data_IF_066541252273
#
_entry.id   IF_066541252273
#
_cell.length_a   1.000
_cell.length_b   1.000
_cell.length_c   1.000
_cell.angle_alpha   90.00
_cell.angle_beta   90.00
_cell.angle_gamma   90.00
#
_symmetry.space_group_name_H-M   'P 1'
#
loop_
_entity.id
_entity.type
_entity.pdbx_description
1 polymer ?
#
# COMPACT_ATOMS: atom_id res chain seq x y z
N UNK A 1 5.32 13.41 20.83
CA UNK A 1 5.58 13.72 20.14
C UNK A 1 5.34 13.04 18.73
N UNK A 2 4.51 13.78 17.60
CA UNK A 2 3.69 12.69 16.67
C UNK A 2 4.88 12.39 15.85
N UNK A 3 6.02 13.81 15.31
CA UNK A 3 7.40 13.02 14.55
C UNK A 3 8.27 11.76 15.68
N UNK A 4 8.23 10.72 15.18
CA UNK A 4 9.56 9.92 14.94
C UNK A 4 10.83 10.25 15.47
N UNK A 5 11.15 9.60 16.57
CA UNK A 5 12.78 9.84 16.58
C UNK A 5 14.00 8.80 15.80
N UNK A 6 15.01 9.19 16.25
CA UNK A 6 15.41 8.01 15.11
C UNK A 6 15.56 6.40 15.89
N UNK A 7 15.50 6.32 16.74
CA UNK A 7 15.32 4.91 17.62
C UNK A 7 13.29 4.69 17.22
N UNK A 8 12.95 5.22 16.85
CA UNK A 8 11.37 4.44 16.53
C UNK A 8 11.53 4.35 15.38
N UNK A 9 10.24 2.93 15.37
CA UNK A 9 9.61 2.14 14.74
C UNK A 9 8.64 1.07 15.10
N UNK A 10 7.89 0.94 13.55
CA UNK A 10 6.67 0.06 13.55
C UNK A 10 6.85 -1.22 12.71
N UNK A 11 6.56 -1.91 13.07
CA UNK A 11 6.04 -3.28 12.18
C UNK A 11 4.81 -3.58 11.97
N UNK A 12 4.52 -3.90 10.65
CA UNK A 12 2.64 -3.94 10.19
C UNK A 12 2.88 -5.37 9.50
N UNK A 13 1.95 -5.83 9.84
CA UNK A 13 1.22 -7.20 9.63
C UNK A 13 0.45 -6.68 8.28
N UNK A 14 0.73 -7.55 7.53
CA UNK A 14 0.03 -7.51 6.16
C UNK A 14 -0.53 -8.49 5.94
N UNK A 15 -2.21 -8.82 5.65
CA UNK A 15 -2.56 -9.85 5.26
C UNK A 15 -3.63 -9.63 4.03
N UNK A 16 -3.83 -10.69 2.71
CA UNK A 16 -4.41 -10.73 1.88
C UNK A 16 -5.75 -11.42 1.91
N UNK A 17 -6.95 -10.71 1.49
CA UNK A 17 -8.16 -11.64 1.32
C UNK A 17 -8.61 -11.64 -0.13
N UNK A 18 -9.84 -12.15 -0.68
CA UNK A 18 -10.86 -11.95 -1.43
C UNK A 18 -12.42 -12.05 -0.73
N UNK A 19 -13.16 -11.44 -1.77
CA UNK A 19 -14.49 -11.54 -1.43
C UNK A 19 -15.31 -12.76 -1.20
N UNK A 20 -14.25 -13.61 -2.25
CA UNK A 20 -14.54 -15.11 -3.37
C UNK A 20 -13.58 -15.70 -3.38
N UNK A 21 -13.11 -16.74 -2.89
CA UNK A 21 -11.89 -17.71 -3.18
C UNK A 21 -12.12 -18.51 -4.38
N UNK A 22 -13.85 -18.23 -5.17
CA UNK A 22 -14.11 -18.24 -7.00
C UNK A 22 -14.49 -17.12 -7.47
N UNK A 23 -13.63 -17.47 -8.33
CA UNK A 23 -14.24 -16.14 -9.72
C UNK A 23 -15.38 -16.67 -11.11
N UNK A 24 -16.49 -16.72 -11.04
CA UNK A 24 -17.00 -17.12 -12.50
C UNK A 24 -16.77 -16.39 -13.70
N UNK A 25 -16.55 -16.59 -14.92
CA UNK A 25 -15.84 -16.59 -15.90
C UNK A 25 -17.23 -15.97 -16.98
N UNK A 26 -18.28 -17.03 -16.96
CA UNK A 26 -19.39 -15.98 -17.27
C UNK A 26 -20.27 -14.65 -16.44
N UNK A 27 -20.06 -14.65 -15.08
CA UNK A 27 -20.91 -13.67 -14.80
C UNK A 27 -20.47 -12.27 -14.75
N UNK A 28 -18.95 -12.04 -15.44
CA UNK A 28 -18.15 -10.59 -15.82
C UNK A 28 -17.94 -9.97 -14.49
N UNK A 29 -18.25 -10.48 -12.98
CA UNK A 29 -18.17 -10.01 -11.76
C UNK A 29 -16.66 -9.37 -11.77
N UNK A 30 -16.20 -8.45 -10.84
CA UNK A 30 -14.99 -7.76 -10.78
C UNK A 30 -14.59 -9.02 -9.29
N UNK A 31 -13.00 -9.23 -9.24
CA UNK A 31 -12.06 -9.86 -8.64
C UNK A 31 -11.90 -8.78 -7.51
N UNK A 32 -12.58 -8.65 -5.97
CA UNK A 32 -12.08 -8.28 -5.27
C UNK A 32 -10.78 -8.89 -3.97
N UNK A 33 -9.65 -7.71 -4.24
CA UNK A 33 -8.80 -7.87 -3.83
C UNK A 33 -8.25 -7.48 -2.40
N UNK A 34 -8.42 -7.63 -1.25
CA UNK A 34 -8.47 -7.15 -0.05
C UNK A 34 -6.74 -6.79 1.13
N UNK A 35 -6.53 -5.59 1.08
CA UNK A 35 -5.19 -5.75 1.79
C UNK A 35 -5.52 -5.23 3.09
N UNK A 36 -5.11 -6.51 4.00
CA UNK A 36 -5.42 -5.77 5.65
C UNK A 36 -4.16 -5.29 6.11
N UNK A 37 -3.96 -4.26 6.69
CA UNK A 37 -2.78 -4.25 7.35
C UNK A 37 -3.44 -3.59 8.73
N UNK A 38 -2.40 -4.38 10.18
CA UNK A 38 -2.69 -3.94 11.49
C UNK A 38 -1.07 -3.82 11.96
N UNK A 39 -1.00 -3.01 13.01
CA UNK A 39 0.45 -3.01 14.11
C UNK A 39 0.42 -3.97 14.79
N UNK A 40 1.65 -4.79 14.70
CA UNK A 40 1.93 -6.02 15.15
C UNK A 40 3.24 -5.67 16.20
N UNK A 41 4.04 -4.71 16.05
CA UNK A 41 5.03 -4.01 16.95
C UNK A 41 4.95 -2.58 16.70
N UNK A 42 5.46 -2.16 17.52
CA UNK A 42 5.19 -0.30 17.85
C UNK A 42 6.64 -0.26 18.87
N UNK A 43 7.14 0.62 18.81
CA UNK A 43 8.25 1.26 19.92
C UNK A 43 7.37 2.78 20.81
N UNK A 44 6.22 2.78 20.52
CA UNK A 44 5.24 3.86 20.83
C UNK A 44 3.65 3.30 21.00
N UNK A 45 3.74 2.38 21.65
CA UNK A 45 2.83 1.00 22.20
C UNK A 45 1.61 2.07 22.38
N UNK A 46 -0.05 1.70 21.92
CA UNK A 46 -0.67 2.17 21.95
C UNK A 46 -1.33 3.73 20.96
N UNK A 47 -0.36 3.95 20.54
CA UNK A 47 -0.14 5.41 18.76
C UNK A 47 -0.50 4.22 17.66
N UNK A 48 -1.63 5.79 17.09
CA UNK A 48 -1.63 4.59 15.41
C UNK A 48 -0.30 5.54 14.81
N UNK A 49 -0.35 4.90 13.15
CA UNK A 49 0.74 5.07 12.63
C UNK A 49 0.07 5.96 11.08
N UNK A 50 0.78 7.08 10.51
CA UNK A 50 -0.19 7.64 9.56
C UNK A 50 1.25 7.20 8.73
N UNK A 51 0.76 6.81 7.57
CA UNK A 51 1.48 6.88 6.30
C UNK A 51 1.13 7.81 4.94
N UNK A 52 1.89 8.33 4.16
CA UNK A 52 1.82 7.97 2.55
C UNK A 52 1.48 6.89 2.21
N UNK A 53 -0.37 6.52 1.50
CA UNK A 53 -0.26 5.40 0.92
C UNK A 53 0.71 5.36 -0.61
N UNK A 54 0.54 6.56 -1.05
CA UNK A 54 1.01 6.42 -2.56
C UNK A 54 1.88 5.75 -3.24
N UNK A 55 2.11 4.96 -3.96
CA UNK A 55 3.07 4.09 -4.69
C UNK A 55 3.55 3.14 -3.88
N UNK A 56 2.64 2.33 -3.65
CA UNK A 56 2.33 1.49 -1.74
C UNK A 56 1.18 0.52 -2.31
N UNK A 57 1.01 -0.44 -1.84
CA UNK A 57 0.16 -1.64 -1.51
C UNK A 57 -1.07 -1.17 -0.54
N UNK A 58 -1.12 0.47 0.19
CA UNK A 58 -1.69 0.68 0.85
C UNK A 58 -2.59 1.76 -0.43
N UNK A 59 -2.19 2.31 -1.17
CA UNK A 59 -2.84 3.14 -2.22
C UNK A 59 -4.55 2.91 -2.49
N UNK A 60 -4.91 1.26 -2.81
CA UNK A 60 -6.13 0.72 -3.28
C UNK A 60 -6.25 0.81 -4.68
N UNK A 61 -5.49 1.45 -5.03
CA UNK A 61 -5.20 1.35 -6.62
C UNK A 61 -3.60 1.18 -7.36
N UNK A 62 -3.85 1.16 -8.73
CA UNK A 62 -2.52 1.61 -9.21
C UNK A 62 -2.17 -0.30 -9.35
N UNK A 63 -2.90 -1.25 -9.98
CA UNK A 63 -2.38 -2.48 -9.87
C UNK A 63 -1.28 -2.48 -11.22
N UNK A 64 -1.63 -1.41 -12.08
CA UNK A 64 -0.34 -1.28 -13.21
C UNK A 64 1.13 -1.18 -12.28
N UNK A 65 1.49 -0.44 -11.08
CA UNK A 65 2.90 -0.12 -10.96
C UNK A 65 3.24 -1.86 -9.99
N UNK A 66 2.30 -3.02 -10.34
CA UNK A 66 2.71 -4.15 -9.67
C UNK A 66 2.21 -4.51 -8.34
N UNK A 67 1.38 -3.56 -7.52
CA UNK A 67 1.31 -4.30 -5.66
C UNK A 67 1.31 -5.73 -5.95
N UNK A 68 0.87 -6.42 -6.33
CA UNK A 68 0.49 -7.88 -6.59
C UNK A 68 1.40 -8.84 -7.82
N UNK A 69 2.59 -8.12 -7.90
CA UNK A 69 3.52 -8.42 -9.20
C UNK A 69 3.31 -8.78 -10.13
N UNK A 70 3.20 -10.33 -11.22
CA UNK A 70 2.78 -10.04 -12.21
C UNK A 70 1.48 -9.82 -12.34
N UNK A 71 0.72 -10.49 -11.49
CA UNK A 71 -0.74 -10.87 -11.49
C UNK A 71 -0.70 -12.06 -11.19
N UNK A 72 -2.11 -12.53 -11.63
CA UNK A 72 -2.38 -13.87 -10.85
C UNK A 72 -1.71 -15.37 -11.46
N UNK A 73 -1.04 -16.19 -10.94
CA UNK A 73 0.04 -17.15 -11.45
C UNK A 73 -1.08 -18.31 -10.97
N UNK A 74 -0.74 -19.48 -12.27
CA UNK A 74 -1.64 -20.58 -12.07
C UNK A 74 -0.54 -21.47 -10.89
N UNK A 75 -1.68 -22.12 -10.06
CA UNK A 75 -0.70 -23.36 -9.12
C UNK A 75 -0.29 -24.37 -9.72
N UNK A 76 -0.77 -24.70 -10.88
CA UNK A 76 -0.14 -25.76 -11.90
C UNK A 76 0.97 -25.41 -12.30
N UNK A 77 1.20 -24.47 -13.70
CA UNK A 77 1.83 -24.25 -14.40
C UNK A 77 2.50 -22.48 -14.24
N UNK A 78 3.45 -22.49 -13.61
CA UNK A 78 3.56 -21.16 -13.10
C UNK A 78 3.93 -20.22 -14.59
N UNK A 79 4.14 -21.32 -15.49
CA UNK A 79 4.27 -20.54 -17.18
C UNK A 79 2.78 -19.48 -17.63
N UNK A 80 1.54 -20.11 -16.80
CA UNK A 80 0.60 -19.59 -17.04
C UNK A 80 0.03 -18.43 -16.37
N UNK A 81 0.23 -17.14 -16.97
CA UNK A 81 -0.28 -16.31 -15.73
C UNK A 81 -1.20 -14.87 -16.51
N UNK A 82 -2.27 -14.92 -15.55
CA UNK A 82 -2.78 -13.72 -15.64
C UNK A 82 -2.99 -12.30 -15.19
N UNK A 83 -1.61 -11.51 -16.24
CA UNK A 83 -0.99 -10.54 -16.64
C UNK A 83 -1.73 -9.07 -15.95
N UNK A 84 -1.77 -8.54 -14.92
CA UNK A 84 -1.71 -7.48 -14.78
C UNK A 84 -1.49 -5.95 -15.19
N UNK A 85 -0.82 -6.28 -16.30
CA UNK A 85 -0.34 -5.31 -17.24
C UNK A 85 0.94 -4.13 -16.45
N UNK A 86 1.69 -4.44 -16.00
CA UNK A 86 2.71 -3.83 -14.89
C UNK A 86 3.28 -2.98 -15.90
N UNK A 87 3.30 -1.41 -15.65
CA UNK A 87 3.74 0.08 -16.13
C UNK A 87 4.84 0.38 -15.63
N UNK A 88 5.87 0.72 -15.57
CA UNK A 88 7.23 1.81 -14.62
C UNK A 88 6.22 2.95 -14.92
N UNK A 89 5.74 3.74 -14.43
CA UNK A 89 5.32 5.23 -14.82
C UNK A 89 6.43 6.05 -14.47
N UNK A 90 6.91 6.82 -15.33
CA UNK A 90 7.40 8.46 -14.48
C UNK A 90 6.56 9.22 -13.95
N UNK A 91 7.14 9.08 -12.72
CA UNK A 91 6.01 10.27 -11.57
C UNK A 91 6.77 11.71 -12.15
N UNK A 92 6.32 12.52 -12.50
CA UNK A 92 6.37 13.79 -12.86
C UNK A 92 5.73 14.58 -11.60
N UNK A 93 6.44 14.81 -10.67
CA UNK A 93 6.03 15.20 -8.92
C UNK A 93 5.52 17.00 -9.10
N UNK A 94 4.92 17.57 -9.67
CA UNK A 94 4.35 19.40 -10.11
C UNK A 94 3.96 18.90 -8.95
N UNK A 95 4.54 19.23 -7.60
CA UNK A 95 3.98 19.44 -6.20
C UNK A 95 4.05 20.77 -5.75
N UNK A 96 2.84 21.22 -5.45
CA UNK A 96 3.07 22.90 -4.74
C UNK A 96 2.78 22.93 -3.63
N UNK A 97 3.43 23.98 -2.54
CA UNK A 97 3.27 23.48 -1.28
C UNK A 97 4.19 23.02 -0.20
N UNK A 98 3.93 23.14 1.69
CA UNK A 98 5.16 22.96 2.43
C UNK A 98 4.58 21.75 2.91
N UNK A 99 3.23 21.09 2.71
CA UNK A 99 2.67 19.67 3.58
C UNK A 99 2.50 18.73 2.47
N UNK A 100 2.51 17.60 3.13
CA UNK A 100 2.34 16.73 2.24
C UNK A 100 1.20 16.43 1.35
N UNK A 101 -0.49 16.93 2.14
CA UNK A 101 -1.89 17.10 1.89
C UNK A 101 -1.79 17.95 0.69
N UNK A 102 -1.04 19.53 1.07
CA UNK A 102 -1.07 20.42 -0.03
C UNK A 102 -0.50 20.09 -1.42
N UNK A 103 0.05 19.03 -1.34
CA UNK A 103 1.17 18.45 -2.12
C UNK A 103 0.20 16.90 -2.98
N UNK A 104 -1.00 17.00 -2.14
CA UNK A 104 -2.08 15.66 -2.73
C UNK A 104 -1.75 14.73 -2.47
N UNK A 105 -0.76 13.99 -1.64
CA UNK A 105 -0.43 12.96 -1.09
C UNK A 105 -1.59 12.55 -0.20
N UNK A 106 -1.86 11.11 -0.48
CA UNK A 106 -2.73 9.88 -0.06
C UNK A 106 -2.65 9.75 1.58
N UNK A 107 -2.97 10.29 2.17
CA UNK A 107 -2.36 9.66 3.87
C UNK A 107 -3.56 8.79 4.71
N UNK A 108 -3.11 7.68 5.18
CA UNK A 108 -4.02 6.85 5.81
C UNK A 108 -3.20 6.49 7.16
N UNK A 109 -4.17 6.32 8.00
CA UNK A 109 -4.00 6.23 9.20
C UNK A 109 -4.53 4.44 9.74
N UNK A 110 -3.02 4.02 10.29
CA UNK A 110 -3.36 2.31 10.96
C UNK A 110 -3.85 2.33 12.01
N UNK A 111 -4.78 1.98 12.64
CA UNK A 111 -5.13 2.18 14.57
C UNK A 111 -4.08 1.47 15.51
N UNK A 112 -4.37 1.63 16.64
CA UNK A 112 -3.49 1.35 17.39
C UNK A 112 -4.00 -0.07 18.56
N UNK A 113 -5.30 0.15 18.20
CA UNK A 113 -6.29 -0.85 18.96
C UNK A 113 -6.36 -2.64 17.98
N UNK A 114 -5.20 -2.85 17.05
CA UNK A 114 -5.08 -3.48 16.01
C UNK A 114 -6.24 -4.20 15.60
N UNK A 115 -7.52 -3.14 15.09
CA UNK A 115 -8.08 -3.30 14.02
C UNK A 115 -7.97 -2.99 12.59
N UNK A 116 -7.11 -2.62 12.67
CA UNK A 116 -6.16 -2.28 11.21
C UNK A 116 -6.91 -1.56 10.50
N UNK A 117 -6.61 -1.60 9.23
CA UNK A 117 -7.23 -1.06 7.73
C UNK A 117 -7.39 -2.02 6.51
N UNK A 118 -8.76 -1.73 5.73
CA UNK A 118 -8.53 -2.82 4.82
C UNK A 118 -8.92 -1.66 3.08
N UNK A 119 -8.24 -2.10 2.25
CA UNK A 119 -7.58 -1.08 1.34
C UNK A 119 -8.40 -2.48 0.68
N UNK A 120 -9.38 -1.69 -0.10
CA UNK A 120 -9.88 -2.57 -1.27
C UNK A 120 -9.54 -2.48 -2.33
N UNK A 121 -9.18 -3.39 -3.82
CA UNK A 121 -8.46 -3.18 -5.15
C UNK A 121 -9.70 -4.21 -6.09
N UNK A 122 -10.33 -3.56 -6.48
CA UNK A 122 -11.62 -3.97 -7.32
C UNK A 122 -10.34 -4.04 -9.30
N UNK A 123 -10.51 -5.39 -9.05
CA UNK A 123 -10.23 -5.51 -10.36
C UNK A 123 -11.08 -5.83 -11.75
N UNK A 124 -11.77 -5.36 -12.07
CA UNK A 124 -12.59 -5.52 -13.43
C UNK A 124 -12.31 -6.74 -14.10
N UNK A 125 -13.70 -7.70 -14.64
CA UNK A 125 -13.53 -8.45 -15.91
C UNK A 125 -12.36 -8.43 -16.83
N UNK A 126 -13.21 -7.07 -17.90
CA UNK A 126 -12.25 -6.50 -18.36
C UNK A 126 -10.56 -6.41 -18.28
N UNK A 127 -10.20 -5.86 -16.90
CA UNK A 127 -8.77 -5.40 -16.66
C UNK A 127 -8.42 -6.80 -16.10
N UNK A 128 -9.07 -7.80 -15.70
CA UNK A 128 -8.00 -9.03 -15.60
C UNK A 128 -7.29 -9.78 -17.05
N UNK A 129 -7.94 -9.22 -17.97
CA UNK A 129 -7.55 -10.03 -19.17
C UNK A 129 -6.63 -9.21 -20.12
N UNK A 130 -7.40 -7.95 -19.99
CA UNK A 130 -6.40 -6.69 -20.97
C UNK A 130 -5.17 -6.60 -21.01
N UNK A 131 -3.71 -6.99 -20.67
CA UNK A 131 -2.78 -7.70 -20.47
C UNK A 131 -2.29 -8.59 -20.72
N UNK A 132 -2.89 -9.68 -20.28
CA UNK A 132 -2.81 -11.34 -20.45
C UNK A 132 -2.58 -11.79 -21.62
N UNK A 133 -1.84 -12.54 -22.09
CA UNK A 133 -1.80 -13.75 -23.38
C UNK A 133 -2.94 -14.31 -23.04
N UNK A 134 -3.69 -15.06 -22.01
CA UNK A 134 -4.54 -16.17 -21.98
C UNK A 134 -6.06 -14.92 -21.67
N UNK A 135 -7.02 -15.60 -22.36
CA UNK A 135 -8.80 -14.98 -22.33
C UNK A 135 -9.33 -16.09 -21.43
N UNK A 136 -10.72 -15.65 -20.96
CA UNK A 136 -11.56 -16.63 -20.50
C UNK A 136 -11.68 -17.85 -20.47
N UNK A 137 -11.27 -18.05 -21.94
CA UNK A 137 -11.95 -19.46 -22.75
C UNK A 137 -10.52 -20.24 -22.88
N UNK A 138 -9.37 -19.54 -22.57
CA UNK A 138 -8.03 -20.44 -21.92
C UNK A 138 -8.28 -21.33 -21.01
N UNK A 139 -9.07 -21.10 -19.85
CA UNK A 139 -8.95 -20.84 -18.42
C UNK A 139 -9.75 -22.66 -18.26
N UNK A 140 -9.14 -23.29 -17.55
CA UNK A 140 -9.49 -25.11 -17.90
C UNK A 140 -10.95 -24.72 -15.88
N UNK A 141 -12.00 -25.29 -16.61
CA UNK A 141 -12.62 -25.01 -15.04
C UNK A 141 -12.41 -25.89 -13.78
N UNK A 142 -12.43 -24.84 -12.89
CA UNK A 142 -11.82 -25.02 -11.90
C UNK A 142 -10.12 -25.25 -11.34
N UNK A 143 -9.32 -24.24 -12.78
CA UNK A 143 -8.16 -23.83 -12.46
C UNK A 143 -8.19 -23.09 -11.05
N UNK A 144 -6.67 -23.03 -10.96
CA UNK A 144 -6.43 -22.51 -9.52
C UNK A 144 -5.17 -21.37 -9.98
N UNK A 145 -5.45 -19.97 -9.71
CA UNK A 145 -4.21 -18.65 -9.71
C UNK A 145 -4.27 -18.46 -8.40
N UNK A 146 -2.98 -18.41 -8.15
CA UNK A 146 -2.50 -17.37 -7.13
C UNK A 146 -2.22 -16.13 -7.02
N UNK A 147 -2.46 -15.03 -5.93
CA UNK A 147 -2.09 -13.42 -5.82
C UNK A 147 -0.87 -13.65 -4.60
N UNK A 148 0.03 -12.54 -4.76
CA UNK A 148 1.04 -12.15 -3.56
C UNK A 148 1.18 -11.04 -3.86
N UNK A 149 1.21 -10.40 -2.75
CA UNK A 149 1.55 -9.21 -2.55
C UNK A 149 3.09 -8.92 -3.43
N UNK A 150 3.35 -8.02 -4.08
CA UNK A 150 5.08 -7.78 -4.24
C UNK A 150 5.42 -6.86 -3.15
N UNK A 151 6.74 -7.56 -2.32
CA UNK A 151 6.81 -6.82 -1.20
C UNK A 151 7.63 -5.66 -1.90
N UNK A 152 8.31 -5.86 -2.57
CA UNK A 152 8.90 -4.20 -2.80
C UNK A 152 8.08 -3.21 -3.73
N UNK A 153 6.46 -3.72 -3.15
CA UNK A 153 5.42 -2.61 -2.76
C UNK A 153 4.78 -1.91 -1.22
N UNK A 154 5.64 -2.99 -0.88
CA UNK A 154 5.06 -2.82 0.94
C UNK A 154 5.95 -1.33 1.56
N UNK A 155 6.80 -0.83 1.07
CA UNK A 155 7.81 0.48 1.27
C UNK A 155 6.92 1.71 1.81
N UNK A 156 6.60 2.39 2.39
CA UNK A 156 6.05 3.93 2.40
C UNK A 156 7.05 4.79 1.98
N UNK A 157 6.96 5.96 1.24
CA UNK A 157 7.73 7.10 1.08
C UNK A 157 7.59 7.95 3.19
N UNK A 158 7.14 8.19 3.56
CA UNK A 158 7.20 8.47 4.76
C UNK A 158 5.28 7.95 5.86
N UNK A 159 6.36 8.10 6.76
CA UNK A 159 5.34 8.04 8.15
C UNK A 159 5.29 8.65 9.30
N UNK A 160 4.57 8.94 10.32
CA UNK A 160 4.59 9.51 11.81
C UNK A 160 3.88 8.79 12.57
N UNK A 161 3.87 9.10 13.74
CA UNK A 161 2.99 8.67 15.18
C UNK A 161 1.55 9.63 14.96
N UNK A 162 0.27 9.02 15.49
CA UNK A 162 -1.12 9.68 15.23
C UNK A 162 -1.92 9.85 14.25
N UNK A 163 -3.29 9.95 14.60
CA UNK A 163 -4.16 9.76 13.43
C UNK A 163 -4.12 11.12 12.49
N UNK A 164 -4.46 10.96 11.33
CA UNK A 164 -5.01 11.90 10.16
C UNK A 164 -5.96 13.01 10.48
N UNK A 165 -7.15 12.19 11.00
CA UNK A 165 -8.38 13.36 11.78
C UNK A 165 -8.32 12.98 12.94
N UNK A 166 -7.30 12.45 13.61
CA UNK A 166 -6.94 12.94 15.21
C UNK A 166 -6.06 13.73 15.73
N UNK A 167 -4.78 13.32 16.26
CA UNK A 167 -3.62 14.33 16.67
C UNK A 167 -3.12 14.76 16.00
N UNK A 168 -2.99 14.62 14.78
CA UNK A 168 -2.50 15.11 13.30
C UNK A 168 -3.49 16.19 12.62
N UNK A 169 -4.71 16.56 13.11
CA UNK A 169 -5.57 16.73 12.46
C UNK A 169 -5.34 18.59 12.92
N UNK A 170 -5.45 19.39 11.83
CA UNK A 170 -4.83 20.70 11.64
C UNK A 170 -3.52 21.01 11.60
N UNK A 171 -2.18 19.98 11.71
CA UNK A 171 -0.56 19.69 11.72
C UNK A 171 -0.03 20.07 10.50
N UNK A 172 0.84 20.57 10.33
CA UNK A 172 1.72 20.42 8.93
C UNK A 172 2.39 19.18 8.80
N UNK A 173 2.31 18.27 7.97
CA UNK A 173 2.66 17.07 7.76
C UNK A 173 4.08 17.99 6.73
N UNK A 174 4.92 18.17 7.02
CA UNK A 174 6.25 18.33 6.37
C UNK A 174 6.82 16.99 5.24
N UNK A 175 7.88 16.74 4.43
CA UNK A 175 7.78 16.29 3.13
C UNK A 175 8.98 15.73 3.98
N UNK A 176 9.56 16.43 4.73
CA UNK A 176 11.00 15.55 5.16
C UNK A 176 10.98 14.27 6.03
N UNK A 177 11.86 13.51 5.57
CA UNK A 177 11.32 12.21 6.56
C UNK A 177 12.97 12.06 6.64
N UNK A 178 13.03 11.31 7.94
CA UNK A 178 13.75 10.69 8.39
C UNK A 178 14.73 9.57 7.15
N UNK A 179 15.68 9.10 7.22
CA UNK A 179 16.20 7.74 6.07
C UNK A 179 16.16 8.10 5.08
N UNK A 180 16.96 8.13 4.37
CA UNK A 180 17.30 8.10 2.43
C UNK A 180 16.61 9.45 2.19
N UNK A 181 17.02 9.63 0.57
CA UNK A 181 16.21 10.38 -0.11
C UNK A 181 14.96 9.75 -1.06
N UNK A 182 14.41 9.65 -0.29
CA UNK A 182 13.02 9.35 -0.82
C UNK A 182 12.02 10.33 -1.62
N UNK A 183 11.04 10.00 -2.68
CA UNK A 183 10.75 10.22 -3.81
C UNK A 183 10.01 12.11 -2.65
N UNK A 184 9.08 11.93 -1.80
CA UNK A 184 8.65 12.84 -0.95
C UNK A 184 9.88 13.84 -0.06
N UNK A 185 11.07 13.47 -0.09
CA UNK A 185 11.78 13.91 0.68
C UNK A 185 12.77 15.07 0.56
N UNK A 186 12.12 15.69 -0.30
CA UNK A 186 12.62 16.86 -1.45
C UNK A 186 13.30 18.10 -0.96
N UNK A 187 12.34 18.33 0.04
CA UNK A 187 12.77 19.83 1.24
C UNK A 187 14.05 18.96 2.22
N UNK A 188 14.71 19.79 3.02
CA UNK A 188 15.66 19.82 3.77
C UNK A 188 15.07 20.08 5.10
N UNK A 189 15.67 19.59 5.74
CA UNK A 189 14.87 19.29 7.40
C UNK A 189 15.04 20.41 7.97
N UNK A 190 13.94 20.99 8.38
CA UNK A 190 13.12 22.47 8.93
C UNK A 190 14.33 22.41 10.28
N UNK A 191 13.97 23.53 10.88
CA UNK A 191 15.36 23.85 12.16
C UNK A 191 14.44 23.90 12.90
N UNK A 192 14.97 23.23 14.30
CA UNK A 192 13.53 23.23 15.88
C UNK A 192 12.47 24.33 15.79
N UNK A 193 13.12 25.34 15.30
CA UNK A 193 12.41 26.91 15.73
C UNK A 193 11.15 26.54 14.13
N UNK A 194 11.61 26.45 13.51
CA UNK A 194 10.58 26.39 12.34
C UNK A 194 9.35 25.28 12.27
N UNK A 195 10.18 24.10 12.89
CA UNK A 195 8.96 22.88 13.26
C UNK A 195 7.93 23.74 14.53
N UNK A 196 8.36 24.40 15.84
CA UNK A 196 7.56 24.97 16.39
C UNK A 196 6.46 25.98 16.26
N UNK A 197 7.12 26.78 15.23
CA UNK A 197 6.67 28.47 14.98
C UNK A 197 5.25 27.67 14.20
N UNK A 198 5.68 26.73 13.31
CA UNK A 198 4.58 26.27 11.90
C UNK A 198 3.85 24.86 12.54
N UNK A 199 4.22 24.23 13.57
CA UNK A 199 3.32 23.15 14.11
C UNK A 199 3.85 21.57 12.58
N UNK A 200 5.02 22.00 12.39
CA UNK A 200 4.83 20.72 11.77
C UNK A 200 5.57 19.38 12.16
N UNK A 201 4.94 18.29 11.69
CA UNK A 201 5.36 17.02 11.64
C UNK A 201 6.18 16.74 10.78
N UNK A 202 7.00 15.57 11.11
CA UNK A 202 8.15 14.94 10.51
C UNK A 202 8.19 13.52 10.19
N UNK A 203 8.66 13.13 8.94
CA UNK A 203 8.59 11.69 9.13
C UNK A 203 9.64 11.30 9.34
N UNK A 204 8.99 9.51 10.10
CA UNK A 204 10.14 8.84 10.65
C UNK A 204 11.17 8.00 9.94
N UNK A 205 12.22 7.58 10.31
CA UNK A 205 13.13 6.75 9.11
C UNK A 205 12.47 5.63 8.32
N UNK A 206 12.43 5.63 7.18
CA UNK A 206 10.98 4.67 6.52
C UNK A 206 11.97 3.45 6.94
N UNK A 207 12.79 3.04 6.72
CA UNK A 207 13.68 1.50 7.18
C UNK A 207 13.33 0.96 8.27
N UNK A 208 12.33 1.80 9.27
CA UNK A 208 11.88 2.16 10.59
C UNK A 208 10.46 0.85 10.37
N UNK A 209 9.91 1.40 9.43
CA UNK A 209 8.57 1.10 9.10
C UNK A 209 8.93 -0.20 8.32
N UNK A 210 8.32 -1.65 8.91
CA UNK A 210 8.54 -2.81 8.46
C UNK A 210 7.45 -3.43 8.13
N UNK A 211 7.38 -3.90 7.01
CA UNK A 211 6.27 -5.03 6.77
C UNK A 211 6.00 -6.56 7.04
N UNK A 212 5.39 -7.31 7.45
CA UNK A 212 5.72 -8.49 7.60
C UNK A 212 4.17 -8.90 6.86
N UNK A 213 4.49 -9.86 5.50
CA UNK A 213 3.62 -10.71 4.92
C UNK A 213 2.99 -11.79 5.61
N UNK A 214 1.91 -11.93 6.56
CA UNK A 214 1.40 -13.29 6.90
C UNK A 214 0.09 -14.10 6.59
N UNK A 215 -0.32 -13.89 4.97
CA UNK A 215 -1.18 -14.49 4.56
C UNK A 215 -0.52 -15.09 3.48
N UNK A 216 0.71 -14.96 2.78
CA UNK A 216 1.58 -15.84 1.76
C UNK A 216 0.33 -15.72 0.38
N UNK A 217 0.45 -16.72 -0.54
CA UNK A 217 -0.48 -16.64 -1.60
C UNK A 217 -2.16 -16.69 -1.37
N UNK A 218 -2.82 -15.87 -2.00
CA UNK A 218 -4.28 -15.93 -1.95
C UNK A 218 -4.42 -17.31 -3.14
N UNK A 219 -5.41 -17.92 -3.09
CA UNK A 219 -5.90 -19.06 -4.46
C UNK A 219 -7.41 -18.16 -4.75
N UNK A 220 -7.76 -18.35 -5.89
CA UNK A 220 -8.43 -18.30 -6.49
C UNK A 220 -9.37 -19.61 -7.77
N UNK A 221 -10.04 -20.13 -7.70
CA UNK A 221 -10.56 -21.02 -8.46
C UNK A 221 -11.28 -20.28 -9.38
N UNK A 222 -10.82 -20.35 -10.52
CA UNK A 222 -11.93 -19.89 -11.74
C UNK A 222 -12.93 -20.78 -12.19
N UNK A 223 -14.03 -20.53 -11.98
CA UNK A 223 -15.28 -21.53 -12.31
C UNK A 223 -15.78 -20.83 -13.93
N UNK A 224 -16.93 -21.44 -14.60
CA UNK A 224 -17.56 -20.78 -15.91
C UNK A 224 -19.00 -20.12 -15.44
#
# INVERSE_FOLDING_TARGET
MNSPSADDGVTIALSLTTSSSTLSLSSSHSLEVFVCARIIHSTCPGRSVTITADRSVFAGEALEIGVFGLGAVSRQDPSRVIDFGIIRPRYHDDFEGPSLSERGYRLLTIPADGTGIVVPYEISFDRLFKHSTLSPEDITPGEEFEITVNHGRCEVLWWCWGDVEGELKGKNLHTWSQGGNYLCSLDDRLSEKEIKDGNYILGGDVDKFKVEDQTGPIAIKMIP
#
